data_IF_699767198853
#
_entry.id   IF_699767198853
#
_cell.length_a   1.000
_cell.length_b   1.000
_cell.length_c   1.000
_cell.angle_alpha   90.00
_cell.angle_beta   90.00
_cell.angle_gamma   90.00
#
_symmetry.space_group_name_H-M   'P 1'
#
loop_
_entity.id
_entity.type
_entity.pdbx_description
1 polymer ?
#
# COMPACT_ATOMS: atom_id res chain seq x y z
N UNK A 1 4.04 -72.74 -9.52
CA UNK A 1 3.89 -71.37 -10.46
C UNK A 1 4.98 -70.93 -9.65
N UNK A 2 6.23 -70.14 -10.39
CA UNK A 2 7.03 -69.47 -10.56
C UNK A 2 6.75 -68.31 -11.25
N UNK A 3 6.19 -66.79 -10.63
CA UNK A 3 6.25 -65.71 -11.46
C UNK A 3 7.59 -65.09 -11.90
N UNK A 4 7.82 -65.07 -12.75
CA UNK A 4 8.86 -64.32 -13.56
C UNK A 4 8.97 -62.84 -13.52
N UNK A 5 9.60 -61.96 -12.87
CA UNK A 5 9.51 -60.66 -13.18
C UNK A 5 9.64 -60.07 -14.21
N UNK A 6 9.17 -59.26 -15.07
CA UNK A 6 9.07 -58.85 -16.63
C UNK A 6 10.45 -57.57 -16.56
N UNK A 7 11.10 -57.81 -15.45
CA UNK A 7 11.87 -56.64 -15.46
C UNK A 7 13.30 -56.94 -16.27
N UNK A 8 13.57 -58.77 -16.64
CA UNK A 8 14.93 -58.96 -16.98
C UNK A 8 15.42 -59.50 -18.28
N UNK A 9 14.63 -59.11 -19.02
CA UNK A 9 14.85 -59.48 -20.48
C UNK A 9 16.09 -58.37 -21.03
N UNK A 10 17.16 -58.70 -21.67
CA UNK A 10 17.87 -57.87 -21.81
C UNK A 10 17.73 -57.37 -23.40
N UNK A 11 16.86 -57.98 -24.05
CA UNK A 11 16.75 -57.46 -25.54
C UNK A 11 15.76 -56.03 -24.85
N UNK A 12 14.81 -56.10 -24.09
CA UNK A 12 13.68 -55.15 -23.47
C UNK A 12 14.79 -53.75 -23.38
N UNK A 13 15.74 -53.83 -22.59
CA UNK A 13 16.79 -53.11 -22.09
C UNK A 13 17.36 -52.14 -23.21
N UNK A 14 17.70 -52.59 -24.02
CA UNK A 14 18.23 -52.30 -25.78
C UNK A 14 17.06 -51.55 -26.45
N UNK A 15 15.82 -52.15 -25.75
CA UNK A 15 14.84 -51.40 -27.42
C UNK A 15 14.63 -50.25 -26.69
N UNK A 16 14.40 -50.56 -25.27
CA UNK A 16 14.14 -48.88 -24.39
C UNK A 16 15.08 -47.54 -24.13
N UNK A 17 16.62 -48.51 -24.58
CA UNK A 17 17.58 -47.43 -24.75
C UNK A 17 17.26 -47.05 -26.02
N UNK A 18 17.07 -47.62 -26.87
CA UNK A 18 17.32 -46.46 -28.11
C UNK A 18 15.97 -45.93 -28.68
N UNK A 19 14.81 -46.04 -27.70
CA UNK A 19 14.10 -45.05 -27.99
C UNK A 19 13.91 -44.18 -27.22
N UNK A 20 14.50 -43.81 -26.11
CA UNK A 20 15.10 -42.91 -25.03
C UNK A 20 15.93 -42.26 -25.93
N UNK A 21 16.87 -43.09 -26.47
CA UNK A 21 17.93 -42.08 -27.34
C UNK A 21 17.56 -41.27 -28.45
N UNK A 22 16.15 -41.45 -28.51
CA UNK A 22 15.98 -40.62 -30.00
C UNK A 22 15.02 -39.69 -29.39
N UNK A 23 14.28 -39.35 -27.99
CA UNK A 23 13.93 -38.24 -27.28
C UNK A 23 14.78 -37.21 -26.41
N UNK A 24 16.17 -37.86 -26.33
CA UNK A 24 16.67 -37.02 -25.71
C UNK A 24 17.97 -35.87 -26.56
N UNK A 25 16.62 -34.80 -27.06
CA UNK A 25 16.95 -34.14 -28.16
C UNK A 25 16.70 -32.97 -27.58
N UNK A 26 17.70 -32.25 -26.97
CA UNK A 26 17.92 -30.73 -27.05
C UNK A 26 17.06 -29.95 -26.02
N UNK A 27 17.66 -29.28 -25.00
CA UNK A 27 17.00 -28.51 -23.98
C UNK A 27 17.28 -27.34 -24.84
N UNK A 28 16.24 -25.94 -25.11
CA UNK A 28 16.33 -25.14 -25.94
C UNK A 28 17.52 -23.83 -24.97
N UNK A 29 18.59 -23.60 -25.60
CA UNK A 29 19.48 -22.27 -24.92
C UNK A 29 18.69 -21.61 -25.55
N UNK A 30 18.52 -19.99 -25.24
CA UNK A 30 18.36 -18.88 -25.72
C UNK A 30 19.28 -18.52 -26.94
N UNK A 31 18.64 -18.06 -28.04
CA UNK A 31 19.92 -17.95 -28.88
C UNK A 31 18.57 -17.40 -30.45
N UNK A 32 18.62 -16.18 -30.68
CA UNK A 32 18.08 -15.49 -31.71
C UNK A 32 17.64 -16.34 -32.83
N UNK A 33 16.31 -16.08 -33.38
CA UNK A 33 15.75 -16.53 -34.57
C UNK A 33 16.44 -15.96 -35.78
N UNK A 34 16.66 -17.41 -36.02
CA UNK A 34 16.93 -17.57 -37.87
C UNK A 34 15.95 -17.95 -38.28
N UNK A 35 15.33 -17.46 -39.03
CA UNK A 35 14.16 -17.60 -40.04
C UNK A 35 14.62 -18.98 -41.05
N UNK A 36 14.24 -19.78 -40.59
CA UNK A 36 14.47 -21.44 -41.45
C UNK A 36 12.87 -21.23 -42.11
N UNK A 37 13.09 -21.20 -43.60
CA UNK A 37 11.97 -20.77 -44.33
C UNK A 37 12.10 -22.57 -44.96
N UNK A 38 10.97 -23.41 -44.41
CA UNK A 38 10.65 -24.68 -44.64
C UNK A 38 9.50 -24.60 -45.16
N UNK A 39 8.41 -24.52 -46.10
CA UNK A 39 7.55 -24.08 -46.93
C UNK A 39 6.32 -25.12 -46.13
N UNK A 40 5.26 -24.83 -44.92
CA UNK A 40 4.36 -25.43 -44.43
C UNK A 40 3.26 -25.98 -45.00
N UNK A 41 2.89 -27.17 -45.38
CA UNK A 41 2.27 -27.91 -46.30
C UNK A 41 0.87 -26.86 -46.90
N UNK A 42 0.51 -26.34 -47.69
CA UNK A 42 -0.77 -25.78 -48.04
C UNK A 42 -1.98 -26.52 -47.82
N UNK A 43 -2.88 -25.90 -46.83
CA UNK A 43 -4.09 -26.76 -46.67
C UNK A 43 -5.13 -26.60 -47.76
N UNK A 44 -5.43 -27.33 -48.42
CA UNK A 44 -7.05 -27.13 -49.55
C UNK A 44 -7.86 -28.12 -49.22
N UNK A 45 -8.75 -27.26 -49.25
CA UNK A 45 -10.38 -27.06 -49.05
C UNK A 45 -11.33 -28.02 -50.15
N UNK A 46 -12.23 -29.12 -49.19
CA UNK A 46 -12.78 -29.90 -50.28
C UNK A 46 -12.72 -29.69 -51.51
N UNK A 47 -13.18 -28.39 -51.94
CA UNK A 47 -13.18 -28.21 -53.65
C UNK A 47 -11.91 -27.83 -53.91
N UNK A 48 -10.61 -28.25 -53.43
CA UNK A 48 -8.95 -27.53 -54.37
C UNK A 48 -8.94 -26.35 -54.06
N UNK A 49 -9.35 -25.49 -53.33
CA UNK A 49 -8.54 -23.96 -52.79
C UNK A 49 -7.95 -23.73 -51.96
N UNK A 50 -7.30 -22.91 -51.72
CA UNK A 50 -6.05 -23.12 -50.63
C UNK A 50 -7.05 -22.37 -49.38
N UNK A 51 -6.68 -22.50 -48.01
CA UNK A 51 -7.52 -22.07 -46.73
C UNK A 51 -6.32 -20.90 -46.10
N UNK A 52 -6.94 -19.74 -47.12
CA UNK A 52 -5.91 -18.43 -46.55
C UNK A 52 -6.02 -18.46 -44.59
N UNK A 53 -5.36 -18.75 -43.81
CA UNK A 53 -5.17 -18.49 -42.33
C UNK A 53 -5.44 -16.95 -42.10
N UNK A 54 -6.09 -16.57 -41.06
CA UNK A 54 -6.36 -15.24 -41.36
C UNK A 54 -5.91 -15.19 -39.96
N UNK A 55 -4.63 -14.41 -40.49
CA UNK A 55 -3.73 -13.89 -39.06
C UNK A 55 -4.56 -12.98 -38.80
N UNK A 56 -5.44 -12.68 -37.86
CA UNK A 56 -6.42 -11.89 -36.95
C UNK A 56 -6.22 -11.71 -35.37
N UNK A 57 -4.99 -12.22 -35.08
CA UNK A 57 -5.57 -12.43 -33.29
C UNK A 57 -4.09 -11.98 -33.18
N UNK A 58 -2.98 -11.14 -33.64
CA UNK A 58 -2.33 -10.37 -33.10
C UNK A 58 -2.10 -8.50 -32.80
N UNK A 59 -3.09 -7.79 -33.39
CA UNK A 59 -3.08 -7.05 -33.54
C UNK A 59 -4.12 -6.93 -32.23
N UNK A 60 -5.38 -7.42 -32.04
CA UNK A 60 -5.82 -7.37 -30.43
C UNK A 60 -4.95 -7.62 -29.58
N UNK A 61 -3.81 -8.06 -29.40
CA UNK A 61 -3.26 -8.48 -28.17
C UNK A 61 -2.34 -6.98 -27.92
N UNK A 62 -2.07 -6.36 -28.95
CA UNK A 62 -1.32 -5.35 -28.45
C UNK A 62 -1.93 -3.86 -28.19
N UNK A 63 -3.89 -3.71 -28.89
CA UNK A 63 -4.52 -2.60 -28.61
C UNK A 63 -5.04 -3.11 -26.74
N UNK A 64 -5.29 -4.35 -26.69
CA UNK A 64 -5.55 -4.33 -25.33
C UNK A 64 -4.03 -4.03 -23.99
N UNK A 65 -2.99 -4.11 -24.31
CA UNK A 65 -2.03 -3.91 -23.81
C UNK A 65 -1.71 -2.20 -23.69
N UNK A 66 -2.14 -1.68 -24.79
CA UNK A 66 -2.17 0.33 -24.86
C UNK A 66 -3.12 0.30 -24.26
N UNK A 67 -4.27 -0.18 -24.05
CA UNK A 67 -5.87 -0.21 -23.56
C UNK A 67 -5.80 0.21 -21.73
N UNK A 68 -5.03 -1.01 -21.56
CA UNK A 68 -5.01 -0.87 -19.54
C UNK A 68 -3.39 -0.12 -19.61
N UNK A 69 -2.42 0.44 -20.04
CA UNK A 69 -1.60 1.36 -19.96
C UNK A 69 -2.11 2.68 -19.85
N UNK A 70 -2.75 2.84 -20.80
CA UNK A 70 -3.74 4.09 -20.43
C UNK A 70 -4.77 4.28 -19.25
N UNK A 71 -5.44 3.12 -19.36
CA UNK A 71 -5.83 3.22 -17.80
C UNK A 71 -5.25 3.09 -16.39
N UNK A 72 -3.98 2.84 -16.56
CA UNK A 72 -2.82 2.80 -15.25
C UNK A 72 -2.79 4.05 -15.18
N UNK A 73 -1.97 5.17 -16.71
CA UNK A 73 -1.68 6.10 -16.28
C UNK A 73 -2.75 7.13 -16.38
N UNK A 74 -4.13 6.69 -16.42
CA UNK A 74 -5.32 7.83 -16.07
C UNK A 74 -5.33 7.44 -14.32
N UNK A 75 -5.27 6.41 -14.00
CA UNK A 75 -5.45 5.91 -12.39
C UNK A 75 -4.35 7.17 -11.77
N UNK A 76 -2.82 6.43 -12.21
CA UNK A 76 -2.32 7.24 -11.26
C UNK A 76 -1.79 9.01 -11.79
N UNK A 77 -2.50 9.46 -12.96
CA UNK A 77 -2.64 11.06 -12.72
C UNK A 77 -3.65 11.43 -12.04
N UNK A 78 -4.68 10.84 -11.86
CA UNK A 78 -5.80 11.33 -10.64
C UNK A 78 -5.42 11.36 -9.27
N UNK A 79 -4.55 10.00 -8.51
CA UNK A 79 -4.46 10.15 -7.61
C UNK A 79 -2.85 10.96 -7.27
N UNK A 80 -2.24 11.60 -7.92
CA UNK A 80 -0.90 12.33 -8.00
C UNK A 80 -0.94 13.65 -7.50
N UNK A 81 -2.08 13.89 -6.93
CA UNK A 81 -2.10 15.62 -6.79
C UNK A 81 -2.76 15.60 -5.34
N UNK A 82 -2.55 16.80 -4.57
CA UNK A 82 -3.24 17.09 -3.35
C UNK A 82 -2.98 18.45 -2.82
N UNK A 83 -4.09 19.41 -2.52
CA UNK A 83 -4.30 20.66 -2.37
C UNK A 83 -4.13 20.62 -0.64
N UNK A 84 -3.38 21.62 -0.82
CA UNK A 84 -3.09 21.89 0.80
C UNK A 84 -3.61 23.27 1.37
N UNK A 85 -4.29 23.74 2.22
CA UNK A 85 -5.03 24.68 2.83
C UNK A 85 -3.84 25.36 3.72
N UNK A 86 -4.12 26.36 3.82
CA UNK A 86 -3.43 27.55 4.95
C UNK A 86 -3.05 27.38 6.13
N UNK A 87 -4.24 26.70 6.97
CA UNK A 87 -4.68 26.16 8.03
C UNK A 87 -4.36 24.67 8.39
N UNK A 88 -3.51 24.54 7.32
CA UNK A 88 -3.16 22.56 7.28
C UNK A 88 -1.44 22.75 7.36
N UNK A 89 -0.89 21.61 7.66
CA UNK A 89 -0.07 21.03 7.45
C UNK A 89 0.27 19.67 7.00
N UNK A 90 0.33 19.67 5.47
CA UNK A 90 0.17 18.52 5.12
C UNK A 90 1.87 17.33 5.45
N UNK A 91 1.77 16.39 6.38
CA UNK A 91 2.38 15.50 6.84
C UNK A 91 2.66 14.29 5.21
N UNK A 92 3.98 14.10 4.14
CA UNK A 92 3.99 13.39 3.53
C UNK A 92 5.06 12.17 4.38
N UNK A 93 4.19 11.22 4.19
CA UNK A 93 5.27 9.69 4.79
C UNK A 93 5.51 8.91 3.65
N UNK A 94 6.73 8.72 3.05
CA UNK A 94 7.35 7.55 1.76
C UNK A 94 8.48 6.34 2.57
N UNK A 95 7.64 5.59 2.30
CA UNK A 95 8.15 4.43 2.94
C UNK A 95 8.48 4.32 4.35
N UNK A 96 8.25 4.87 5.22
CA UNK A 96 8.59 5.20 6.85
C UNK A 96 9.43 6.32 7.18
N UNK A 97 9.85 7.20 6.06
CA UNK A 97 10.46 8.59 6.27
C UNK A 97 9.39 9.42 6.22
N UNK A 98 8.91 10.41 7.13
CA UNK A 98 8.40 11.48 7.39
C UNK A 98 8.59 12.76 6.99
N UNK A 99 8.18 13.80 6.35
CA UNK A 99 8.28 15.17 5.96
C UNK A 99 7.29 15.90 6.59
N UNK A 100 7.02 17.06 7.15
CA UNK A 100 5.99 18.05 6.92
C UNK A 100 6.06 19.76 5.94
N UNK A 101 5.02 19.51 5.12
CA UNK A 101 4.86 20.17 4.05
C UNK A 101 3.66 21.67 4.90
N UNK A 102 4.46 22.86 4.88
CA UNK A 102 3.17 23.95 5.42
C UNK A 102 3.31 25.10 4.45
N UNK A 103 3.53 24.75 3.05
CA UNK A 103 3.59 25.68 1.72
C UNK A 103 1.61 25.32 1.51
N UNK A 104 0.85 26.26 1.45
CA UNK A 104 -0.41 26.17 0.81
C UNK A 104 -0.55 26.00 -0.49
N UNK A 105 -1.08 25.08 -1.23
CA UNK A 105 -1.49 25.08 -2.72
C UNK A 105 -1.64 23.50 -3.33
N UNK A 106 -1.53 23.86 -4.76
CA UNK A 106 -1.14 22.51 -5.35
C UNK A 106 0.31 21.44 -5.19
N UNK A 107 -0.06 20.43 -4.31
CA UNK A 107 1.13 19.40 -4.29
C UNK A 107 1.19 18.07 -5.02
N UNK A 108 2.51 17.51 -5.78
CA UNK A 108 2.37 16.20 -6.02
C UNK A 108 2.95 14.89 -5.30
N UNK A 109 2.07 14.01 -5.66
CA UNK A 109 2.76 12.87 -4.47
C UNK A 109 3.07 11.69 -5.55
N UNK A 110 3.56 10.91 -5.32
CA UNK A 110 3.22 9.45 -5.68
C UNK A 110 2.47 8.56 -5.05
N UNK A 111 1.41 8.06 -5.69
CA UNK A 111 0.55 7.25 -5.49
C UNK A 111 1.15 5.89 -5.31
N UNK A 112 0.57 4.97 -4.37
CA UNK A 112 1.08 3.94 -3.63
C UNK A 112 2.40 3.84 -2.80
N UNK A 113 3.63 4.84 -2.61
CA UNK A 113 3.94 5.04 -1.99
C UNK A 113 4.33 6.05 -0.97
N UNK A 114 3.72 7.14 -1.50
CA UNK A 114 3.42 8.40 -0.05
C UNK A 114 2.04 8.64 0.01
N UNK A 115 1.76 8.37 1.42
CA UNK A 115 0.99 8.94 1.98
C UNK A 115 1.03 10.19 2.60
N UNK A 116 -0.18 10.77 2.93
CA UNK A 116 -0.18 12.53 2.92
C UNK A 116 -1.70 12.56 4.29
N UNK A 117 -1.38 13.16 5.62
CA UNK A 117 -2.16 13.14 6.83
C UNK A 117 -1.79 14.68 6.76
N UNK A 118 -3.37 14.96 6.98
CA UNK A 118 -3.10 16.68 7.58
C UNK A 118 -3.32 16.95 8.45
N UNK A 119 -2.60 17.83 9.25
CA UNK A 119 -2.72 18.21 11.01
C UNK A 119 -2.99 19.83 10.73
N UNK A 120 -4.05 20.57 11.21
CA UNK A 120 -4.44 21.31 11.57
C UNK A 120 -3.11 22.57 12.17
N UNK A 121 -3.44 23.58 11.79
CA UNK A 121 -2.21 24.86 12.23
C UNK A 121 -2.62 25.26 13.32
N UNK A 122 -4.33 25.44 13.03
CA UNK A 122 -5.36 26.67 14.62
C UNK A 122 -5.10 25.92 15.96
N UNK A 123 -5.11 26.99 17.01
CA UNK A 123 -5.48 26.36 18.42
C UNK A 123 -6.98 25.60 18.41
N UNK A 124 -6.95 24.50 18.88
CA UNK A 124 -7.28 23.23 19.58
C UNK A 124 -7.30 23.64 20.95
N UNK A 125 -9.07 23.03 21.23
CA UNK A 125 -8.93 23.22 23.37
C UNK A 125 -9.20 22.21 23.46
N UNK A 126 -9.38 21.70 24.94
CA UNK A 126 -9.54 20.46 25.43
C UNK A 126 -10.13 20.53 26.62
N UNK A 127 -11.44 20.31 26.98
CA UNK A 127 -11.93 20.35 28.51
C UNK A 127 -11.24 19.53 29.30
N UNK A 128 -10.99 20.00 30.72
CA UNK A 128 -10.33 19.17 31.99
C UNK A 128 -11.46 19.27 33.06
N UNK A 129 -11.60 18.48 33.67
CA UNK A 129 -12.89 18.25 34.94
C UNK A 129 -14.21 18.27 34.39
N UNK A 130 -14.40 18.55 33.25
CA UNK A 130 -15.93 18.58 32.76
C UNK A 130 -16.63 18.41 31.17
N UNK A 131 -17.50 17.82 31.10
CA UNK A 131 -17.83 17.82 29.70
C UNK A 131 -18.79 18.98 29.09
N UNK A 132 -18.64 19.96 28.66
CA UNK A 132 -18.86 20.91 27.50
C UNK A 132 -20.17 20.93 26.90
N UNK A 133 -20.09 19.43 26.42
CA UNK A 133 -22.09 19.49 25.97
C UNK A 133 -22.98 19.30 26.83
N UNK A 134 -23.06 18.67 28.55
CA UNK A 134 -23.68 18.37 29.39
C UNK A 134 -23.48 19.84 30.40
N UNK A 135 -22.01 19.94 30.28
CA UNK A 135 -22.20 21.07 31.76
C UNK A 135 -21.89 20.59 32.69
N UNK A 136 -21.77 18.85 32.90
CA UNK A 136 -21.42 18.39 33.94
C UNK A 136 -19.87 18.28 34.63
N UNK A 137 -19.65 18.74 36.03
CA UNK A 137 -18.07 18.39 36.43
C UNK A 137 -17.95 16.39 36.00
N UNK A 138 -16.89 16.35 35.96
CA UNK A 138 -16.17 14.97 36.03
C UNK A 138 -15.58 14.71 37.22
N UNK A 139 -15.97 14.35 38.32
CA UNK A 139 -15.31 14.75 39.64
C UNK A 139 -13.58 13.70 39.44
N UNK A 140 -13.47 12.81 38.78
CA UNK A 140 -12.29 11.71 38.55
C UNK A 140 -11.29 13.20 38.11
N UNK A 141 -11.62 13.96 37.33
CA UNK A 141 -10.58 14.73 36.80
C UNK A 141 -10.83 16.17 37.36
N UNK A 142 -11.99 16.64 38.06
CA UNK A 142 -11.79 18.19 38.97
C UNK A 142 -11.91 18.18 39.83
N UNK A 143 -11.72 17.01 40.78
CA UNK A 143 -11.30 16.91 42.47
C UNK A 143 -9.61 17.11 42.53
N UNK A 144 -9.52 18.12 43.33
CA UNK A 144 -7.84 18.38 43.78
C UNK A 144 -7.74 18.70 45.02
N UNK A 145 -6.82 18.17 46.01
CA UNK A 145 -6.36 18.43 47.46
C UNK A 145 -5.70 19.83 47.73
N UNK A 146 -6.11 20.90 48.62
CA UNK A 146 -5.25 21.96 48.71
C UNK A 146 -4.22 21.44 49.68
N UNK A 147 -3.53 22.82 50.05
CA UNK A 147 -3.05 22.18 51.37
C UNK A 147 -3.13 22.55 52.28
N UNK A 148 -4.45 22.91 52.63
CA UNK A 148 -5.27 22.51 54.12
C UNK A 148 -6.10 21.62 54.01
N UNK A 149 -5.85 20.91 53.20
CA UNK A 149 -6.63 19.19 53.12
C UNK A 149 -8.06 19.74 52.63
N UNK A 150 -7.91 20.52 52.36
CA UNK A 150 -9.50 20.61 51.41
C UNK A 150 -10.35 20.22 50.44
N UNK A 151 -11.10 19.22 49.37
CA UNK A 151 -11.57 19.22 48.14
C UNK A 151 -11.79 19.99 47.56
N UNK A 152 -11.26 20.29 46.61
CA UNK A 152 -11.82 22.06 45.98
C UNK A 152 -12.09 21.23 44.04
N UNK A 153 -12.98 21.66 43.35
CA UNK A 153 -13.38 20.92 42.23
C UNK A 153 -13.16 22.15 41.30
N UNK A 154 -12.49 21.96 40.53
CA UNK A 154 -12.01 23.46 39.56
C UNK A 154 -12.08 22.57 38.48
N UNK A 155 -12.51 23.00 37.17
CA UNK A 155 -12.43 22.70 35.77
C UNK A 155 -11.52 23.81 35.15
N UNK A 156 -10.63 23.51 34.27
CA UNK A 156 -10.28 24.27 33.22
C UNK A 156 -9.95 23.72 31.60
N UNK A 157 -9.90 24.79 31.21
CA UNK A 157 -9.98 24.48 29.92
C UNK A 157 -8.11 24.84 28.91
N UNK A 158 -7.82 23.87 28.31
CA UNK A 158 -6.45 23.83 27.94
C UNK A 158 -6.50 24.09 26.39
N UNK A 159 -5.91 25.50 25.97
CA UNK A 159 -5.47 25.31 24.35
C UNK A 159 -4.57 25.02 24.15
N UNK A 160 -3.94 24.27 23.13
CA UNK A 160 -2.86 24.10 22.53
C UNK A 160 -2.52 24.26 20.98
N UNK A 161 -1.27 24.25 19.94
CA UNK A 161 -1.26 24.27 19.02
C UNK A 161 -0.16 23.29 18.87
N UNK A 162 -0.76 22.99 17.26
CA UNK A 162 0.88 21.87 16.96
C UNK A 162 1.51 22.73 15.98
N UNK A 163 2.94 22.76 16.80
CA UNK A 163 4.00 23.23 16.20
C UNK A 163 4.91 22.22 15.34
N UNK A 164 4.92 20.87 15.68
CA UNK A 164 5.50 20.22 15.10
C UNK A 164 4.91 18.72 14.44
N UNK A 165 4.06 18.50 12.94
CA UNK A 165 3.31 17.97 13.02
C UNK A 165 3.70 16.62 12.78
N UNK A 166 5.08 16.79 12.60
CA UNK A 166 5.70 15.03 12.86
C UNK A 166 5.93 14.46 13.77
N UNK A 167 5.96 15.30 14.69
CA UNK A 167 6.15 14.37 16.14
C UNK A 167 5.24 14.53 16.63
N UNK A 168 3.80 14.82 15.91
CA UNK A 168 2.38 14.90 16.25
C UNK A 168 1.60 13.46 15.99
N UNK A 169 1.83 13.25 14.76
CA UNK A 169 1.37 12.34 14.29
C UNK A 169 2.41 10.88 14.49
N UNK A 170 3.94 10.54 15.04
CA UNK A 170 4.37 9.54 15.21
C UNK A 170 4.99 9.45 16.19
N UNK A 171 5.26 10.53 17.32
CA UNK A 171 5.94 10.77 18.70
C UNK A 171 4.83 9.51 19.78
N UNK A 172 3.76 9.94 19.78
CA UNK A 172 2.86 8.94 20.21
C UNK A 172 1.77 8.67 19.85
N UNK A 173 0.50 7.62 20.01
CA UNK A 173 -0.09 6.95 19.52
C UNK A 173 -1.40 7.81 20.07
N UNK A 174 -1.13 8.71 21.31
CA UNK A 174 -2.41 9.07 21.74
C UNK A 174 -2.05 10.87 21.74
N UNK A 175 -1.26 11.43 21.38
CA UNK A 175 -0.57 13.02 21.66
C UNK A 175 -1.77 13.49 22.65
N UNK A 176 -2.72 14.21 22.05
CA UNK A 176 -4.17 14.33 22.90
C UNK A 176 -4.35 14.05 24.00
N UNK A 177 -4.46 12.87 24.36
CA UNK A 177 -4.81 12.40 25.46
C UNK A 177 -3.05 12.53 26.62
N UNK A 178 -2.08 11.96 26.14
CA UNK A 178 -0.57 12.25 26.69
C UNK A 178 -0.48 14.30 26.98
N UNK A 179 -1.08 14.51 26.51
CA UNK A 179 -1.24 16.13 26.60
C UNK A 179 -2.42 16.53 27.87
N UNK A 180 -3.23 15.70 27.86
CA UNK A 180 -4.03 15.80 28.73
C UNK A 180 -3.79 15.29 30.16
N UNK A 181 -2.71 13.97 29.97
CA UNK A 181 -2.98 13.65 31.60
C UNK A 181 -1.54 14.41 32.00
N UNK A 182 -0.73 14.89 31.46
CA UNK A 182 0.35 16.01 31.66
C UNK A 182 -0.12 16.95 32.50
N UNK A 183 -1.47 17.61 31.42
CA UNK A 183 -1.65 18.89 31.95
C UNK A 183 -2.56 18.73 33.29
N UNK A 184 -3.21 17.22 33.83
CA UNK A 184 -3.84 17.19 34.77
C UNK A 184 -2.71 17.15 36.46
N UNK A 185 -1.38 16.34 36.07
CA UNK A 185 -0.21 16.05 36.54
C UNK A 185 -0.12 17.16 37.86
N UNK A 186 0.40 18.36 36.22
CA UNK A 186 0.84 19.55 36.74
C UNK A 186 -0.17 20.77 37.46
N UNK A 187 -0.99 20.60 37.56
CA UNK A 187 -2.51 20.96 38.01
C UNK A 187 -2.71 20.84 39.01
N UNK A 188 -2.71 19.14 39.06
CA UNK A 188 -2.49 18.81 40.33
C UNK A 188 -1.47 19.02 41.63
N UNK A 189 0.10 19.00 40.86
CA UNK A 189 1.36 19.63 41.60
C UNK A 189 0.88 20.76 42.74
N UNK A 190 0.95 20.81 43.94
CA UNK A 190 1.17 21.68 44.60
C UNK A 190 1.62 22.44 44.58
N UNK A 191 2.14 23.94 43.81
CA UNK A 191 2.76 25.69 43.53
C UNK A 191 3.19 25.21 45.17
N UNK A 192 4.59 25.40 45.20
CA UNK A 192 5.30 25.37 46.51
C UNK A 192 5.42 27.05 46.46
#
# INVERSE_FOLDING_TARGET
MKKHPLGQNPDFRKLFQQLNGQYSGKKPEDGQGEKDGTPEPERFDSNGNPVKKKKKRRRFARGGKVAAAAVILILLGTNSYYILDEENYAVVSTLGSAQAVSQAGLHFKIPFIQNVRRVSKGIKGMPIGYDPETGTSDESESIMITKDFNFVNTDFYLEYMVNDPVKYLYASSEPVATLKMLAQSYIREPTM
#
